data_IF_302373033598
#
_entry.id   IF_302373033598
#
_cell.length_a   1.000
_cell.length_b   1.000
_cell.length_c   1.000
_cell.angle_alpha   90.00
_cell.angle_beta   90.00
_cell.angle_gamma   90.00
#
_symmetry.space_group_name_H-M   'P 1'
#
loop_
_entity.id
_entity.type
_entity.pdbx_description
1 polymer ?
#
# COMPACT_ATOMS: atom_id res chain seq x y z
N UNK A 1 6.57 -17.99 23.47
CA UNK A 1 6.34 -17.30 21.83
C UNK A 1 5.20 -17.31 21.99
N UNK A 2 4.58 -15.57 21.48
CA UNK A 2 2.68 -15.78 21.45
C UNK A 2 2.56 -15.69 19.78
N UNK A 3 1.87 -16.11 19.59
CA UNK A 3 1.13 -16.43 18.03
C UNK A 3 1.50 -15.11 17.23
N UNK A 4 1.40 -13.38 18.18
CA UNK A 4 1.96 -12.54 17.14
C UNK A 4 3.60 -12.80 16.93
N UNK A 5 4.10 -13.40 17.60
CA UNK A 5 5.98 -13.16 17.16
C UNK A 5 6.01 -13.96 16.30
N UNK A 6 5.13 -14.87 15.82
CA UNK A 6 5.59 -15.56 14.10
C UNK A 6 4.67 -14.91 13.08
N UNK A 7 4.33 -13.69 12.92
CA UNK A 7 3.66 -13.11 11.31
C UNK A 7 4.68 -12.51 10.73
N UNK A 8 6.04 -12.32 10.51
CA UNK A 8 6.91 -12.01 10.09
C UNK A 8 7.65 -13.07 9.52
N UNK A 9 8.15 -14.30 10.75
CA UNK A 9 8.30 -15.16 10.18
C UNK A 9 7.54 -16.00 9.16
N UNK A 10 6.56 -15.95 8.94
CA UNK A 10 5.36 -16.62 8.00
C UNK A 10 5.52 -16.31 6.70
N UNK A 11 5.12 -14.85 6.92
CA UNK A 11 5.46 -13.94 5.89
C UNK A 11 6.55 -14.57 4.96
N UNK A 12 7.81 -13.91 5.94
CA UNK A 12 8.96 -14.51 5.18
C UNK A 12 9.13 -15.99 4.43
N UNK A 13 8.48 -17.19 5.44
CA UNK A 13 8.25 -18.24 4.46
C UNK A 13 7.38 -18.34 3.36
N UNK A 14 6.08 -17.50 3.42
CA UNK A 14 5.71 -17.35 2.51
C UNK A 14 5.92 -16.71 0.87
N UNK A 15 6.92 -16.13 1.11
CA UNK A 15 7.58 -14.81 0.26
C UNK A 15 8.94 -14.31 0.45
N UNK A 16 10.24 -15.97 -0.23
CA UNK A 16 11.21 -15.68 -0.26
C UNK A 16 11.58 -15.14 -1.28
N UNK A 17 12.84 -14.81 -1.65
CA UNK A 17 13.38 -14.10 -2.63
C UNK A 17 12.52 -14.67 -3.89
N UNK A 18 12.25 -13.45 -4.49
CA UNK A 18 11.59 -13.67 -6.39
C UNK A 18 12.59 -14.19 -6.70
N UNK A 19 12.32 -14.82 -7.88
CA UNK A 19 13.02 -15.17 -9.20
C UNK A 19 13.15 -13.80 -10.12
N UNK A 20 14.65 -13.71 -10.44
CA UNK A 20 14.68 -11.99 -11.39
C UNK A 20 14.25 -11.59 -12.47
N UNK A 21 13.03 -12.75 -13.23
CA UNK A 21 11.98 -12.31 -13.69
C UNK A 21 10.29 -12.29 -12.87
N UNK A 22 10.38 -12.38 -11.86
CA UNK A 22 9.55 -12.52 -11.16
C UNK A 22 8.90 -11.38 -10.05
N UNK A 23 7.29 -11.37 -10.17
CA UNK A 23 6.97 -10.88 -9.69
C UNK A 23 6.22 -11.47 -8.38
N UNK A 24 6.50 -11.00 -6.64
CA UNK A 24 5.16 -11.48 -5.75
C UNK A 24 4.83 -10.58 -5.68
N UNK A 25 3.10 -10.62 -5.91
CA UNK A 25 2.21 -9.12 -5.40
C UNK A 25 1.90 -10.12 -4.06
N UNK A 26 1.84 -9.53 -2.78
CA UNK A 26 1.42 -9.62 -1.53
C UNK A 26 0.61 -8.77 -1.26
N UNK A 27 -0.92 -9.51 -0.97
CA UNK A 27 -1.80 -9.05 -0.65
C UNK A 27 -1.62 -8.09 0.82
N UNK A 28 -1.86 -6.54 0.91
CA UNK A 28 -1.56 -6.06 1.91
C UNK A 28 -2.76 -6.49 2.95
N UNK A 29 -2.80 -6.08 4.48
CA UNK A 29 -3.80 -6.43 5.42
C UNK A 29 -3.57 -5.51 6.46
N UNK A 30 -4.62 -4.74 6.51
CA UNK A 30 -4.58 -3.85 7.91
C UNK A 30 -4.35 -2.77 6.95
N UNK A 31 -4.13 -1.72 8.16
CA UNK A 31 -3.43 -0.71 8.31
C UNK A 31 -2.15 -0.45 9.48
N UNK A 32 -0.85 0.62 9.35
CA UNK A 32 -0.18 0.88 10.47
C UNK A 32 -1.16 1.93 11.40
N UNK A 33 -2.08 2.58 10.85
CA UNK A 33 -2.91 3.62 11.74
C UNK A 33 -4.14 2.86 12.17
N UNK A 34 -4.45 1.54 12.47
CA UNK A 34 -5.51 1.17 12.82
C UNK A 34 -5.14 0.35 14.03
N UNK A 35 -5.60 0.56 14.84
CA UNK A 35 -5.66 0.44 16.14
C UNK A 35 -5.40 -1.45 16.39
N UNK A 36 -6.60 -1.85 16.09
CA UNK A 36 -6.42 -3.49 16.23
C UNK A 36 -5.93 -4.34 15.15
N UNK A 37 -5.00 -3.58 13.90
CA UNK A 37 -4.49 -3.99 13.10
C UNK A 37 -3.40 -4.03 12.54
N UNK A 38 -2.46 -2.93 13.37
CA UNK A 38 -1.25 -2.73 13.00
C UNK A 38 -0.32 -3.16 13.25
N UNK A 39 -0.56 -4.13 14.03
CA UNK A 39 0.64 -5.13 14.44
C UNK A 39 1.09 -6.32 12.92
N UNK A 40 -0.92 -6.24 12.52
CA UNK A 40 -0.68 -7.59 11.43
C UNK A 40 -0.23 -6.50 9.88
N UNK A 41 -0.09 -5.81 10.08
CA UNK A 41 0.84 -4.65 8.59
C UNK A 41 2.21 -4.31 9.04
N UNK A 42 2.88 -4.01 9.94
CA UNK A 42 3.78 -4.30 10.71
C UNK A 42 4.98 -5.60 10.56
N UNK A 43 4.24 -6.77 11.00
CA UNK A 43 4.30 -8.00 10.73
C UNK A 43 5.00 -8.12 9.00
N UNK A 44 3.61 -8.26 8.40
CA UNK A 44 4.16 -8.18 7.07
C UNK A 44 4.93 -7.59 6.35
N UNK A 45 4.68 -6.37 6.72
CA UNK A 45 6.00 -5.62 6.09
C UNK A 45 7.58 -5.79 6.48
N UNK A 46 7.63 -6.01 7.30
CA UNK A 46 9.01 -6.94 7.88
C UNK A 46 9.01 -8.17 7.42
N UNK A 47 8.08 -8.94 7.21
CA UNK A 47 8.04 -10.59 6.59
C UNK A 47 8.98 -10.25 5.52
N UNK A 48 7.80 -9.58 4.67
CA UNK A 48 7.54 -9.71 3.27
C UNK A 48 8.75 -8.62 2.62
N UNK A 49 9.88 -7.96 3.29
CA UNK A 49 10.83 -7.53 2.79
C UNK A 49 10.54 -6.23 1.77
N UNK A 50 8.84 -5.92 0.88
CA UNK A 50 9.08 -5.14 -0.51
C UNK A 50 9.79 -4.16 -0.63
N UNK A 51 10.21 -4.58 -1.91
CA UNK A 51 10.85 -3.88 -2.50
C UNK A 51 10.07 -2.12 -3.13
N UNK A 52 8.42 -2.31 -3.24
CA UNK A 52 7.72 -1.48 -3.34
C UNK A 52 6.19 -1.72 -2.70
N UNK A 53 5.61 -0.34 -2.89
CA UNK A 53 4.31 -0.88 -2.56
C UNK A 53 3.39 0.32 -2.91
N UNK A 54 2.40 -0.13 -2.88
CA UNK A 54 0.53 0.89 -3.33
C UNK A 54 0.18 1.08 -2.42
N UNK A 55 -0.45 2.37 -2.28
CA UNK A 55 -1.08 3.06 -1.29
C UNK A 55 -2.63 2.57 -1.76
N UNK A 56 -3.34 2.15 -0.91
CA UNK A 56 -5.05 1.86 -0.74
C UNK A 56 -5.75 2.90 -0.16
N UNK A 57 -6.22 3.70 -0.65
CA UNK A 57 -7.51 5.05 -0.19
C UNK A 57 -8.87 4.65 -0.54
N UNK A 58 -9.62 5.31 -0.22
CA UNK A 58 -11.35 5.34 -0.47
C UNK A 58 -11.42 6.84 0.12
N UNK A 59 -11.82 7.96 -0.85
CA UNK A 59 -11.73 9.20 -0.57
C UNK A 59 -12.99 9.50 0.17
N UNK A 60 -14.47 8.56 0.00
CA UNK A 60 -15.33 9.42 1.03
C UNK A 60 -15.35 8.81 2.31
N UNK A 61 -14.52 7.66 2.94
CA UNK A 61 -14.07 7.45 4.68
C UNK A 61 -13.67 8.38 5.26
N UNK A 62 -14.77 8.79 6.21
CA UNK A 62 -13.60 9.58 7.60
C UNK A 62 -13.17 8.90 8.50
N UNK A 63 -13.65 7.65 8.50
CA UNK A 63 -12.96 6.90 10.06
C UNK A 63 -12.43 5.27 9.78
N UNK A 64 -11.97 4.61 10.73
CA UNK A 64 -11.66 3.85 10.10
C UNK A 64 -12.67 2.37 10.59
N UNK A 65 -12.29 1.44 10.12
CA UNK A 65 -13.64 0.75 10.06
C UNK A 65 -13.76 0.14 11.72
N UNK A 66 -14.78 0.24 11.76
CA UNK A 66 -15.15 -0.43 13.51
C UNK A 66 -14.49 0.48 14.07
N UNK A 67 -14.00 1.70 14.13
CA UNK A 67 -13.19 2.50 15.34
C UNK A 67 -13.38 3.62 15.07
N UNK A 68 -13.85 5.14 16.26
CA UNK A 68 -13.92 6.70 15.81
C UNK A 68 -12.70 7.14 15.94
N UNK A 69 -11.28 6.49 14.96
CA UNK A 69 -10.65 7.16 14.72
C UNK A 69 -10.42 7.95 13.09
N UNK A 70 -10.00 9.29 13.08
CA UNK A 70 -9.73 9.46 11.70
C UNK A 70 -8.95 9.11 10.82
N UNK A 71 -9.19 8.89 9.54
CA UNK A 71 -8.25 8.48 8.14
C UNK A 71 -6.45 9.22 8.40
N UNK A 72 -5.66 8.60 8.50
CA UNK A 72 -4.30 9.46 8.06
C UNK A 72 -4.49 9.90 6.54
N UNK A 73 -3.81 10.68 5.79
CA UNK A 73 -3.58 11.21 4.57
C UNK A 73 -2.70 10.36 4.20
N UNK A 74 -2.89 10.29 3.13
CA UNK A 74 -1.83 9.49 1.85
C UNK A 74 -0.21 9.61 2.51
N UNK A 75 -0.01 11.04 2.45
CA UNK A 75 1.31 11.33 2.94
C UNK A 75 1.80 10.42 4.44
N UNK A 76 1.04 10.64 5.05
CA UNK A 76 1.13 10.09 6.49
C UNK A 76 1.16 8.17 6.35
N UNK A 77 0.56 7.70 5.20
CA UNK A 77 0.57 6.61 5.07
C UNK A 77 1.83 5.83 4.21
N UNK A 78 2.43 7.04 3.53
CA UNK A 78 3.85 6.78 2.51
C UNK A 78 4.54 6.87 3.68
N UNK A 79 4.81 8.23 4.62
CA UNK A 79 5.68 8.27 5.38
C UNK A 79 6.06 7.06 6.33
N UNK A 80 5.15 6.62 6.71
CA UNK A 80 4.95 5.49 8.07
C UNK A 80 5.40 4.10 7.29
N UNK A 81 4.90 4.05 6.35
CA UNK A 81 5.38 2.64 5.92
C UNK A 81 6.87 2.70 5.49
N UNK A 82 7.52 4.14 4.62
CA UNK A 82 8.80 4.01 4.76
C UNK A 82 9.71 3.79 5.64
N UNK A 83 9.00 4.61 6.65
CA UNK A 83 10.22 4.62 8.09
C UNK A 83 9.74 3.30 8.83
N UNK A 84 8.65 2.37 8.56
CA UNK A 84 8.55 1.18 9.40
C UNK A 84 9.38 0.05 8.34
N UNK A 85 9.05 -0.06 7.14
CA UNK A 85 9.80 -0.80 6.14
C UNK A 85 11.36 -0.63 6.05
N UNK A 86 11.84 0.41 6.33
CA UNK A 86 13.22 0.36 6.17
C UNK A 86 13.97 -0.23 6.72
N UNK A 87 13.61 -0.87 8.17
CA UNK A 87 14.03 -2.02 8.71
C UNK A 87 14.94 -2.77 8.35
N UNK A 88 14.27 -3.25 7.25
CA UNK A 88 14.05 -4.71 6.75
C UNK A 88 14.75 -4.21 5.18
N UNK A 89 13.87 -3.83 4.57
CA UNK A 89 14.79 -3.12 3.38
C UNK A 89 14.55 -1.34 2.99
N UNK A 90 15.86 -1.23 2.90
CA UNK A 90 16.11 0.16 3.19
C UNK A 90 15.51 1.18 1.78
N UNK A 91 15.63 0.00 0.86
CA UNK A 91 15.23 0.97 -0.39
C UNK A 91 13.75 1.00 -0.66
N UNK A 92 12.65 0.47 0.25
CA UNK A 92 11.33 0.28 0.27
C UNK A 92 11.26 1.85 -0.24
N UNK A 93 10.33 1.78 -1.54
CA UNK A 93 9.42 3.12 -1.87
C UNK A 93 8.20 2.81 -2.63
N UNK A 94 6.80 3.76 -2.51
CA UNK A 94 5.71 3.96 -2.86
C UNK A 94 6.00 4.19 -4.69
N UNK A 95 5.08 3.23 -5.37
CA UNK A 95 5.41 3.04 -6.74
C UNK A 95 3.61 3.56 -7.31
N UNK A 96 2.89 3.79 -6.64
CA UNK A 96 1.63 4.21 -6.68
C UNK A 96 0.60 4.48 -5.98
N UNK A 97 -0.60 4.49 -6.27
CA UNK A 97 -1.75 5.17 -5.29
C UNK A 97 -3.36 4.61 -5.60
N UNK A 98 -3.58 3.13 -5.47
CA UNK A 98 -5.14 2.54 -6.05
C UNK A 98 -5.94 3.41 -5.20
N UNK A 99 -6.81 3.79 -5.65
CA UNK A 99 -8.00 4.80 -4.92
C UNK A 99 -9.57 4.22 -5.36
N UNK A 100 -10.30 3.40 -4.43
CA UNK A 100 -11.59 3.06 -4.61
C UNK A 100 -12.69 4.31 -4.95
N UNK A 101 -12.72 4.19 -6.25
CA UNK A 101 -13.82 5.24 -6.66
C UNK A 101 -15.46 4.97 -6.62
N UNK A 102 -15.43 3.88 -6.02
CA UNK A 102 -16.88 3.06 -6.17
C UNK A 102 -18.14 3.96 -6.05
N UNK A 103 -17.96 5.23 -4.78
CA UNK A 103 -19.11 6.04 -4.38
C UNK A 103 -19.20 7.38 -4.94
N UNK A 104 -18.14 7.42 -6.20
CA UNK A 104 -17.81 8.71 -7.20
C UNK A 104 -18.85 8.30 -8.55
N UNK A 105 -19.31 9.53 -9.07
CA UNK A 105 -19.11 9.66 -10.41
C UNK A 105 -17.90 9.36 -11.45
N UNK A 106 -18.21 8.98 -12.65
CA UNK A 106 -16.93 8.77 -13.39
C UNK A 106 -16.16 10.16 -13.43
N UNK A 107 -16.60 11.45 -13.70
CA UNK A 107 -16.41 12.98 -13.56
C UNK A 107 -15.73 12.62 -12.43
N UNK A 108 -15.93 13.06 -11.29
CA UNK A 108 -15.28 13.16 -9.68
C UNK A 108 -14.23 12.02 -9.86
N UNK A 109 -14.14 10.56 -10.11
CA UNK A 109 -13.43 9.63 -9.64
C UNK A 109 -12.25 10.26 -10.47
N UNK A 110 -12.10 10.79 -11.71
CA UNK A 110 -10.89 11.04 -12.59
C UNK A 110 -10.01 12.31 -11.86
N UNK A 111 -10.97 13.17 -11.04
CA UNK A 111 -10.73 14.01 -10.92
C UNK A 111 -9.92 14.30 -10.02
N UNK A 112 -10.50 13.48 -9.18
CA UNK A 112 -9.78 12.97 -7.55
C UNK A 112 -8.94 12.36 -7.93
N UNK A 113 -8.47 11.41 -8.89
CA UNK A 113 -7.22 10.58 -9.31
C UNK A 113 -6.25 11.56 -9.99
N UNK A 114 -6.41 12.68 -10.69
CA UNK A 114 -5.53 13.47 -11.38
C UNK A 114 -4.94 14.25 -10.23
N UNK A 115 -6.00 14.87 -8.92
CA UNK A 115 -5.20 15.64 -7.87
C UNK A 115 -4.52 14.57 -6.75
N UNK A 116 -4.63 13.49 -6.72
CA UNK A 116 -3.99 12.77 -6.41
C UNK A 116 -2.32 12.56 -6.42
N UNK A 117 -2.70 12.37 -8.31
CA UNK A 117 -1.49 12.11 -8.85
C UNK A 117 -0.54 13.28 -8.51
N UNK A 118 -0.90 14.24 -9.25
CA UNK A 118 -0.36 15.44 -9.10
C UNK A 118 0.65 16.05 -7.40
N UNK A 119 -0.77 15.68 -6.48
CA UNK A 119 -0.01 16.22 -4.95
C UNK A 119 0.90 14.97 -4.78
N UNK A 120 0.95 13.89 -5.24
CA UNK A 120 2.13 13.08 -4.72
C UNK A 120 3.57 12.86 -5.64
N UNK A 121 3.16 13.15 -7.03
CA UNK A 121 3.87 12.22 -7.44
C UNK A 121 4.17 10.93 -8.21
N UNK A 122 3.00 10.77 -7.59
CA UNK A 122 2.77 8.96 -8.22
C UNK A 122 1.77 8.61 -8.51
N UNK A 123 1.62 7.84 -9.82
CA UNK A 123 0.51 7.73 -10.40
C UNK A 123 -0.68 7.01 -9.78
N UNK A 124 -1.65 7.77 -9.59
CA UNK A 124 -2.71 7.68 -9.18
C UNK A 124 -4.10 6.77 -10.08
N UNK A 125 -4.99 5.84 -9.50
CA UNK A 125 -5.80 5.46 -10.70
C UNK A 125 -6.69 4.39 -9.70
N UNK A 126 -8.01 4.63 -10.12
CA UNK A 126 -9.21 3.33 -9.66
C UNK A 126 -8.55 2.23 -10.68
N UNK A 127 -8.20 1.05 -9.91
CA UNK A 127 -8.03 -0.17 -10.29
C UNK A 127 -8.99 -1.07 -11.00
N UNK A 128 -9.96 -0.58 -10.38
CA UNK A 128 -11.48 -1.72 -11.26
C UNK A 128 -11.94 -0.65 -12.39
N UNK A 129 -12.02 0.85 -12.09
CA UNK A 129 -12.71 1.68 -12.85
C UNK A 129 -11.92 1.55 -13.94
N UNK A 130 -10.41 2.23 -13.88
CA UNK A 130 -9.47 2.41 -15.00
C UNK A 130 -7.94 1.61 -15.37
N UNK A 131 -7.85 0.43 -14.50
CA UNK A 131 -7.21 -0.34 -14.70
C UNK A 131 -5.47 0.28 -13.64
N UNK A 132 -5.04 -0.63 -14.20
CA UNK A 132 -3.52 -0.53 -13.53
C UNK A 132 -2.59 0.01 -14.02
N UNK A 133 -2.83 -0.02 -15.15
CA UNK A 133 -1.46 0.31 -16.45
C UNK A 133 -0.43 1.25 -15.75
N UNK A 134 -0.48 2.13 -15.84
CA UNK A 134 0.29 3.61 -14.93
C UNK A 134 1.20 2.78 -14.06
N UNK A 135 0.81 1.71 -12.70
CA UNK A 135 1.15 1.71 -11.94
C UNK A 135 2.12 0.72 -12.47
N UNK A 136 1.88 -0.37 -13.10
CA UNK A 136 2.21 -1.38 -13.63
C UNK A 136 3.94 -0.88 -14.76
N UNK A 137 3.42 -0.11 -15.70
CA UNK A 137 4.21 0.37 -15.75
C UNK A 137 5.69 1.25 -14.98
N UNK A 138 5.14 1.82 -14.34
CA UNK A 138 6.23 2.57 -13.31
C UNK A 138 7.13 1.52 -12.38
N UNK A 139 6.31 0.46 -12.26
CA UNK A 139 6.82 -0.30 -11.38
C UNK A 139 8.44 -1.49 -12.36
N UNK A 140 7.93 -1.91 -13.75
CA UNK A 140 8.41 -2.09 -15.02
C UNK A 140 9.51 -1.46 -15.10
N UNK A 141 9.71 0.02 -14.92
CA UNK A 141 10.46 1.07 -15.27
C UNK A 141 11.56 1.64 -14.48
N UNK A 142 11.16 1.06 -12.94
CA UNK A 142 11.90 0.96 -11.52
C UNK A 142 12.83 -0.31 -11.15
N UNK A 143 12.11 -1.32 -12.09
CA UNK A 143 12.76 -2.58 -11.50
C UNK A 143 12.82 -3.59 -12.60
N UNK A 144 13.51 -3.50 -13.29
CA UNK A 144 13.77 -4.34 -14.48
C UNK A 144 14.36 -5.35 -14.69
#
# INVERSE_FOLDING_TARGET
>A
AVVADFISGAVEWLSPEAAPAHWDVIEGQGSLFHPSFAGVTLGLLHGAQPDAFVVCHEPTRTTMRGVKHPLPSIQAVIDLTVACGRLTNPAIRPVGIAINTQALTEEAARAYCAEVEAAHGLPATDPVRFGVRAIVERVRAEFP
#
